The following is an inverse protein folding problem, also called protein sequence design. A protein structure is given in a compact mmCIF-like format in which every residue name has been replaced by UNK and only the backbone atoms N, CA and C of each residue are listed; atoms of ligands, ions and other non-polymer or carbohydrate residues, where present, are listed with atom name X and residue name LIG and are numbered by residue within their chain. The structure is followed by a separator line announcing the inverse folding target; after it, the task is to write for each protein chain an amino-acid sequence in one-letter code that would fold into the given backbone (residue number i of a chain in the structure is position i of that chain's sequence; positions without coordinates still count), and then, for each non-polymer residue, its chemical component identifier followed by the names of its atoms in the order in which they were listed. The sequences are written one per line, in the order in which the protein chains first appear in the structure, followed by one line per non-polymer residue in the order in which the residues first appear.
data_IF_247168566533
#
_entry.id   IF_247168566533
#
_cell.length_a   1.000
_cell.length_b   1.000
_cell.length_c   1.000
_cell.angle_alpha   90.00
_cell.angle_beta   90.00
_cell.angle_gamma   90.00
#
_symmetry.space_group_name_H-M   'P 1'
#
loop_
_entity.id
_entity.type
_entity.pdbx_description
1 polymer ?
#
# COMPACT_ATOMS: atom_id res chain seq x y z
N UNK A 1 21.73 -8.08 -9.63
CA UNK A 1 20.71 -8.95 -9.74
C UNK A 1 19.02 -9.03 -9.01
N UNK A 2 18.48 -8.60 -9.77
CA UNK A 2 16.80 -8.06 -9.49
C UNK A 2 16.44 -9.11 -8.49
N UNK A 3 16.39 -8.85 -6.99
CA UNK A 3 15.21 -9.95 -6.37
C UNK A 3 13.74 -10.05 -6.75
N UNK A 4 13.77 -11.18 -8.05
CA UNK A 4 12.19 -11.11 -8.24
C UNK A 4 11.19 -11.61 -7.24
N UNK A 5 11.78 -12.31 -5.78
CA UNK A 5 10.55 -13.01 -5.08
C UNK A 5 10.34 -11.97 -3.89
N UNK A 6 10.17 -10.77 -4.29
CA UNK A 6 10.03 -9.72 -3.01
C UNK A 6 8.27 -9.09 -3.21
N UNK A 7 7.61 -9.71 -2.54
CA UNK A 7 6.00 -9.27 -2.39
C UNK A 7 5.88 -7.77 -1.08
N UNK A 8 4.69 -7.50 -1.33
CA UNK A 8 4.34 -6.08 -0.26
C UNK A 8 3.97 -6.66 1.04
N UNK A 9 4.46 -6.13 2.12
CA UNK A 9 3.93 -6.66 3.14
C UNK A 9 2.64 -6.80 3.78
N UNK A 10 1.79 -5.88 3.20
CA UNK A 10 0.42 -5.45 3.10
C UNK A 10 -0.57 -6.64 3.22
N UNK A 11 -0.03 -7.09 1.79
CA UNK A 11 -0.21 -8.50 1.44
C UNK A 11 -0.26 -9.87 2.01
N UNK A 12 0.95 -10.23 2.57
CA UNK A 12 0.86 -10.92 3.40
C UNK A 12 0.49 -10.98 4.63
N UNK A 13 -0.11 -9.69 4.83
CA UNK A 13 -1.03 -9.12 6.51
C UNK A 13 -2.58 -9.42 6.38
N UNK A 14 -3.02 -9.12 5.02
CA UNK A 14 -4.38 -8.95 4.62
C UNK A 14 -5.01 -10.44 4.22
N UNK A 15 -4.02 -11.31 3.65
CA UNK A 15 -4.14 -12.36 3.02
C UNK A 15 -4.40 -13.37 4.24
N UNK A 16 -6.11 -13.94 4.79
CA UNK A 16 -5.73 -14.89 5.62
C UNK A 16 -5.44 -16.38 5.21
N UNK A 17 -5.28 -16.64 3.91
CA UNK A 17 -4.45 -18.00 4.36
C UNK A 17 -3.21 -17.61 4.37
N UNK A 18 -2.26 -16.85 4.91
CA UNK A 18 -1.19 -16.95 5.47
C UNK A 18 -1.19 -16.53 7.07
N UNK A 19 -0.51 -17.30 7.59
CA UNK A 19 -0.23 -17.56 9.19
C UNK A 19 0.98 -17.10 9.59
N UNK A 20 1.03 -16.28 10.56
CA UNK A 20 2.10 -15.58 11.16
C UNK A 20 2.68 -16.26 11.93
N UNK A 21 4.08 -16.61 11.81
CA UNK A 21 5.33 -16.90 12.75
C UNK A 21 6.10 -16.16 13.30
N UNK A 22 5.70 -16.11 14.86
CA UNK A 22 6.84 -14.95 15.29
C UNK A 22 8.23 -15.79 15.73
N UNK A 23 9.77 -15.15 14.67
CA UNK A 23 10.45 -16.06 15.15
C UNK A 23 11.38 -15.30 16.13
N UNK A 24 10.96 -15.88 17.63
CA UNK A 24 11.20 -14.73 19.12
C UNK A 24 13.18 -14.59 19.33
N UNK A 25 13.89 -14.89 18.21
CA UNK A 25 14.82 -14.90 18.70
C UNK A 25 15.82 -13.75 17.46
N UNK A 26 15.76 -13.59 16.11
CA UNK A 26 15.71 -13.02 14.84
C UNK A 26 14.91 -11.37 14.57
N UNK A 27 13.91 -11.49 15.48
CA UNK A 27 13.44 -10.23 15.16
C UNK A 27 12.80 -9.77 14.15
N UNK A 28 12.56 -11.19 13.47
CA UNK A 28 11.82 -10.93 12.07
C UNK A 28 10.44 -11.54 11.99
N UNK A 29 10.02 -10.98 11.41
CA UNK A 29 8.45 -11.37 11.08
C UNK A 29 8.45 -12.21 9.81
N UNK A 30 8.03 -13.42 9.83
CA UNK A 30 8.02 -14.41 9.59
C UNK A 30 6.13 -14.77 9.03
N UNK A 31 5.95 -15.66 7.98
CA UNK A 31 4.46 -15.66 7.36
C UNK A 31 5.01 -16.85 6.92
N UNK A 32 3.67 -17.90 7.01
CA UNK A 32 3.97 -19.01 6.21
C UNK A 32 2.44 -19.43 6.03
N UNK A 33 2.35 -19.38 4.03
CA UNK A 33 0.94 -19.71 3.38
C UNK A 33 0.61 -21.26 3.44
N UNK A 34 -0.60 -21.08 3.93
CA UNK A 34 -1.15 -22.43 4.25
C UNK A 34 -1.13 -23.56 2.68
N UNK A 35 -0.71 -24.66 3.19
CA UNK A 35 -0.73 -26.08 1.99
C UNK A 35 0.42 -25.74 0.85
N UNK A 36 0.75 -25.22 1.00
CA UNK A 36 2.02 -24.64 0.08
C UNK A 36 3.72 -24.33 0.43
N UNK A 37 3.54 -24.51 1.71
CA UNK A 37 5.40 -24.09 2.10
C UNK A 37 6.08 -23.00 1.78
N UNK A 38 5.12 -22.54 1.26
CA UNK A 38 5.72 -20.35 0.76
C UNK A 38 6.03 -20.04 2.25
N UNK A 39 7.01 -19.52 2.23
CA UNK A 39 7.62 -18.64 3.93
C UNK A 39 7.40 -16.89 3.22
N UNK A 40 7.66 -15.73 4.43
CA UNK A 40 7.75 -14.72 3.59
C UNK A 40 8.41 -14.04 4.81
N UNK A 41 8.97 -13.39 4.66
CA UNK A 41 9.78 -13.26 5.65
C UNK A 41 10.64 -11.30 5.61
N UNK A 42 10.13 -10.66 6.84
CA UNK A 42 10.34 -9.68 6.40
C UNK A 42 11.54 -8.57 7.95
N UNK A 43 11.78 -7.70 8.25
CA UNK A 43 11.67 -6.81 9.27
C UNK A 43 10.79 -6.57 9.65
N UNK A 44 10.62 -5.89 11.06
CA UNK A 44 9.17 -5.06 11.79
C UNK A 44 9.32 -3.90 10.98
N UNK A 45 10.03 -3.32 10.18
CA UNK A 45 10.24 -1.77 9.91
C UNK A 45 10.07 -1.63 8.25
N UNK A 46 10.24 -2.82 7.53
CA UNK A 46 10.14 -3.47 6.18
C UNK A 46 8.88 -3.01 5.51
N UNK A 47 8.90 -2.66 4.24
CA UNK A 47 7.45 -2.70 3.31
C UNK A 47 7.10 -3.81 2.77
N UNK A 48 8.33 -4.07 2.20
CA UNK A 48 8.43 -5.37 1.47
C UNK A 48 9.04 -6.83 2.37
N UNK A 49 8.73 -8.25 2.16
CA UNK A 49 8.75 -9.42 2.21
C UNK A 49 9.78 -10.13 1.43
N UNK A 50 10.58 -10.87 1.77
CA UNK A 50 11.41 -11.74 0.76
C UNK A 50 10.48 -13.52 0.69
N UNK A 51 10.25 -13.76 -0.55
CA UNK A 51 9.40 -15.05 -0.18
C UNK A 51 10.89 -16.42 -1.10
N UNK A 52 10.72 -17.09 0.58
CA UNK A 52 11.42 -18.25 -0.03
C UNK A 52 10.41 -19.56 0.06
N UNK A 53 11.53 -20.60 -0.55
CA UNK A 53 10.20 -22.05 -1.09
C UNK A 53 10.65 -22.04 -2.56
N UNK A 54 11.56 -21.55 -3.27
CA UNK A 54 11.24 -21.48 -4.87
C UNK A 54 12.01 -22.43 -5.67
N UNK A 55 11.36 -23.59 -5.62
CA UNK A 55 11.80 -24.39 -6.86
C UNK A 55 10.96 -24.30 -7.57
N UNK A 56 9.13 -24.24 -7.47
CA UNK A 56 8.11 -24.38 -8.30
C UNK A 56 7.87 -22.90 -9.06
N UNK A 57 8.30 -21.70 -8.04
CA UNK A 57 7.61 -20.74 -8.12
C UNK A 57 7.62 -19.54 -9.35
N UNK A 58 7.87 -20.14 -10.41
CA UNK A 58 8.14 -19.37 -11.44
C UNK A 58 6.19 -18.99 -12.07
N UNK A 59 5.43 -19.76 -11.76
CA UNK A 59 4.14 -19.49 -12.00
C UNK A 59 3.16 -18.76 -10.72
N UNK A 60 3.42 -18.78 -9.47
CA UNK A 60 2.48 -18.30 -8.50
C UNK A 60 2.99 -16.81 -8.62
N UNK A 61 4.34 -16.34 -8.58
CA UNK A 61 4.71 -15.30 -8.80
C UNK A 61 4.53 -14.44 -9.55
N UNK A 62 4.10 -14.85 -10.90
CA UNK A 62 3.45 -14.20 -11.95
C UNK A 62 1.51 -13.55 -11.43
N UNK A 63 0.62 -14.10 -11.19
CA UNK A 63 -0.67 -14.04 -10.29
C UNK A 63 -0.40 -13.16 -9.49
N UNK A 64 0.39 -13.60 -8.74
CA UNK A 64 0.42 -11.84 -7.14
C UNK A 64 1.41 -11.36 -7.59
N UNK A 65 2.20 -10.80 -8.94
CA UNK A 65 2.70 -9.66 -9.46
C UNK A 65 1.45 -8.97 -10.57
N UNK A 66 0.49 -9.72 -11.28
CA UNK A 66 -0.51 -9.39 -11.43
C UNK A 66 -1.69 -8.67 -10.73
N UNK A 67 -2.02 -8.86 -9.23
CA UNK A 67 -2.60 -9.03 -8.41
C UNK A 67 -2.41 -7.97 -7.66
N UNK A 68 -1.06 -7.64 -7.54
CA UNK A 68 -0.46 -5.94 -6.71
C UNK A 68 -0.22 -5.05 -7.63
N UNK A 69 -0.23 -5.53 -9.30
CA UNK A 69 -0.61 -4.54 -10.32
C UNK A 69 -1.71 -4.25 -10.57
N UNK A 70 -2.99 -5.06 -10.30
CA UNK A 70 -4.30 -4.42 -9.81
C UNK A 70 -4.55 -3.71 -8.65
N UNK A 71 -4.19 -4.53 -7.53
CA UNK A 71 -4.24 -3.43 -6.68
C UNK A 71 -3.24 -2.73 -6.33
N UNK A 72 -2.81 -1.97 -6.89
CA UNK A 72 -2.12 -0.68 -7.15
C UNK A 72 -2.64 0.47 -7.76
N UNK A 73 -4.05 0.69 -7.33
CA UNK A 73 -5.10 1.14 -7.84
C UNK A 73 -4.62 2.44 -6.29
N UNK A 74 -3.56 3.22 -5.97
CA UNK A 74 -3.49 3.70 -5.24
C UNK A 74 -3.23 5.22 -5.58
N UNK A 75 -2.97 5.20 -7.27
CA UNK A 75 -2.91 6.25 -8.41
C UNK A 75 -4.29 6.78 -8.00
N UNK A 76 -5.80 6.32 -7.88
CA UNK A 76 -7.10 7.03 -8.08
C UNK A 76 -6.85 7.25 -6.61
N UNK A 77 -6.50 6.95 -5.42
CA UNK A 77 -6.54 7.31 -4.19
C UNK A 77 -5.68 8.73 -3.96
N UNK A 78 -4.40 8.96 -4.68
CA UNK A 78 -3.93 9.90 -4.67
C UNK A 78 -4.70 11.21 -5.36
N UNK A 79 -5.09 10.88 -6.90
CA UNK A 79 -5.51 11.83 -7.86
C UNK A 79 -7.00 12.47 -6.69
N UNK A 80 -8.18 11.11 -6.27
CA UNK A 80 -8.95 11.83 -5.42
C UNK A 80 -8.53 12.82 -3.87
N UNK A 81 -7.53 12.89 -3.37
CA UNK A 81 -7.29 13.18 -2.18
C UNK A 81 -6.48 15.15 -3.08
N UNK A 82 -6.07 14.70 -4.08
CA UNK A 82 -5.12 16.09 -4.88
C UNK A 82 -7.01 16.92 -5.57
N UNK A 83 -7.79 16.14 -5.94
CA UNK A 83 -9.04 16.94 -6.48
C UNK A 83 -9.88 17.71 -5.68
N UNK A 84 -10.05 16.88 -4.28
CA UNK A 84 -10.46 17.26 -2.80
C UNK A 84 -10.03 18.42 -2.49
N UNK A 85 -8.69 18.44 -2.49
CA UNK A 85 -7.66 19.76 -1.53
C UNK A 85 -7.59 21.00 -2.71
N UNK A 86 -7.94 20.59 -4.21
CA UNK A 86 -8.21 21.75 -5.09
C UNK A 86 -9.68 21.87 -5.15
N UNK A 87 -10.60 21.50 -4.69
CA UNK A 87 -12.00 21.80 -4.91
C UNK A 87 -12.35 23.52 -4.34
N UNK A 88 -13.47 23.69 -5.05
CA UNK A 88 -13.76 25.19 -4.77
C UNK A 88 -14.12 25.07 -3.09
N UNK A 89 -14.86 24.36 -2.30
CA UNK A 89 -15.62 24.01 -1.14
C UNK A 89 -14.16 24.49 -0.66
N UNK A 90 -13.09 23.71 -0.30
CA UNK A 90 -11.81 24.13 0.53
C UNK A 90 -10.96 25.25 0.21
N UNK A 91 -11.24 25.59 -1.19
CA UNK A 91 -10.49 26.62 -1.89
C UNK A 91 -11.38 28.02 -2.46
N UNK A 92 -12.23 28.45 -1.76
CA UNK A 92 -13.46 29.54 -2.55
C UNK A 92 -12.64 30.82 -2.75
N UNK A 93 -10.96 30.79 -2.83
CA UNK A 93 -10.41 31.74 -3.43
C UNK A 93 -9.12 31.95 -4.33
N UNK A 94 -9.29 30.23 -5.06
CA UNK A 94 -7.88 30.12 -5.99
C UNK A 94 -8.71 30.59 -7.42
N UNK A 95 -10.25 30.08 -7.23
CA UNK A 95 -10.22 30.27 -9.17
C UNK A 95 -11.97 30.47 -9.22
N UNK A 96 -12.34 32.05 -8.49
CA UNK A 96 -13.46 32.29 -8.99
C UNK A 96 -13.97 33.66 -8.73
N UNK A 97 -14.89 34.49 -8.33
CA UNK A 97 -15.06 35.81 -8.00
C UNK A 97 -15.57 35.29 -6.43
N UNK A 98 -14.66 35.74 -5.59
CA UNK A 98 -14.76 35.71 -4.12
C UNK A 98 -16.25 35.61 -3.41
N UNK A 99 -17.38 35.16 -3.42
CA UNK A 99 -18.81 35.45 -3.08
C UNK A 99 -18.37 36.00 -1.54
N UNK A 100 -17.40 35.39 -1.15
CA UNK A 100 -17.67 35.98 0.68
C UNK A 100 -15.64 37.15 0.49
N UNK A 101 -15.68 38.05 0.64
CA UNK A 101 -14.75 39.42 0.64
C UNK A 101 -14.92 39.91 1.69
N UNK A 102 -14.59 38.82 3.05
CA UNK A 102 -14.53 39.39 4.51
C UNK A 102 -13.70 40.57 4.57
N UNK A 103 -12.87 41.12 3.52
CA UNK A 103 -12.34 42.25 3.98
C UNK A 103 -13.63 43.71 3.47
N UNK A 104 -14.49 43.21 3.16
CA UNK A 104 -15.66 44.04 2.95
C UNK A 104 -16.68 44.57 4.13
N UNK A 105 -16.64 43.48 5.48
CA UNK A 105 -17.41 42.96 6.21
C UNK A 105 -16.63 43.86 7.93
N UNK A 106 -15.33 45.07 7.73
CA UNK A 106 -15.03 45.66 8.53
C UNK A 106 -15.79 47.51 8.18
N UNK A 107 -16.74 47.16 8.22
CA UNK A 107 -17.49 48.80 8.22
C UNK A 107 -18.57 48.94 9.51
N UNK A 108 -18.38 48.70 11.30
CA UNK A 108 -19.00 49.47 12.05
C UNK A 108 -17.95 50.04 12.77
#
# INVERSE_FOLDING_TARGET
MQNQNRIPRWLVESDPSWEKSIDTDIGMLKWTKKGTGIQAVCSPTAMFCDVLGSDDLQQGVTDLSASVSRMNKKADLANDIAKYLSSRYLNPGINGPARFDLRKTRRF
#
